data_IF_695078752417
#
_entry.id   IF_695078752417
#
_cell.length_a   1.000
_cell.length_b   1.000
_cell.length_c   1.000
_cell.angle_alpha   90.00
_cell.angle_beta   90.00
_cell.angle_gamma   90.00
#
_symmetry.space_group_name_H-M   'P 1'
#
loop_
_entity.id
_entity.type
_entity.pdbx_description
1 polymer ?
#
# COMPACT_ATOMS: atom_id res chain seq x y z
N UNK A 1 14.94 2.19 -2.68
CA UNK A 1 14.63 3.38 -3.28
C UNK A 1 14.40 4.36 -2.87
N UNK A 2 15.48 5.58 -2.76
CA UNK A 2 15.50 7.27 -2.31
C UNK A 2 14.25 7.94 -2.83
N UNK A 3 13.24 8.59 -2.29
CA UNK A 3 12.05 8.97 -2.73
C UNK A 3 12.72 10.18 -3.13
N UNK A 4 12.74 10.25 -4.39
CA UNK A 4 12.95 11.90 -5.23
C UNK A 4 12.59 12.12 -6.29
N UNK A 5 11.26 11.07 -6.58
CA UNK A 5 10.18 11.29 -7.68
C UNK A 5 9.24 12.39 -7.67
N UNK A 6 8.37 12.37 -8.56
CA UNK A 6 7.65 13.60 -8.14
C UNK A 6 6.40 12.81 -8.49
N UNK A 7 5.39 13.00 -7.14
CA UNK A 7 4.35 12.55 -7.56
C UNK A 7 3.82 14.06 -7.25
N UNK A 8 2.63 14.38 -8.09
CA UNK A 8 1.82 15.47 -8.13
C UNK A 8 1.57 15.95 -6.59
N UNK A 9 1.53 17.29 -6.13
CA UNK A 9 1.55 17.97 -5.26
C UNK A 9 2.21 17.53 -3.51
N UNK A 10 3.51 16.29 -3.93
CA UNK A 10 3.67 15.96 -3.04
C UNK A 10 5.62 16.67 -2.98
N UNK A 11 6.44 17.17 -2.36
CA UNK A 11 7.38 17.29 -2.32
C UNK A 11 8.39 16.53 -1.81
N UNK A 12 9.40 16.01 -2.32
CA UNK A 12 10.55 15.11 -2.10
C UNK A 12 11.02 14.76 -0.65
N UNK A 13 10.86 14.17 0.11
CA UNK A 13 11.08 13.54 1.68
C UNK A 13 12.74 13.44 1.71
N UNK A 14 13.14 12.68 1.09
CA UNK A 14 14.34 11.77 0.90
C UNK A 14 14.52 11.03 1.67
N UNK A 15 13.10 10.08 2.04
CA UNK A 15 13.37 8.89 2.48
C UNK A 15 13.06 7.60 1.81
N UNK A 16 13.59 6.65 1.95
CA UNK A 16 13.52 5.74 1.82
C UNK A 16 12.09 5.09 1.61
N UNK A 17 12.09 4.65 0.11
CA UNK A 17 10.77 3.69 -0.35
C UNK A 17 11.06 2.21 -0.71
N UNK A 18 10.25 1.47 -0.32
CA UNK A 18 10.53 -0.49 -0.86
C UNK A 18 9.14 -0.02 -1.64
N UNK A 19 9.13 0.15 -3.36
CA UNK A 19 8.07 -0.94 -3.21
C UNK A 19 8.11 -1.57 -4.51
N UNK A 20 7.00 -2.47 -4.78
CA UNK A 20 7.34 -3.22 -6.09
C UNK A 20 6.51 -3.01 -7.46
N UNK A 21 6.78 -2.67 -8.05
CA UNK A 21 6.29 -2.26 -9.28
C UNK A 21 5.91 -3.02 -10.57
N UNK A 22 4.87 -3.22 -11.68
CA UNK A 22 4.73 -4.10 -12.50
C UNK A 22 4.96 -3.68 -13.79
N UNK A 23 6.10 -3.45 -14.82
CA UNK A 23 5.92 -3.18 -15.98
C UNK A 23 5.69 -3.95 -17.08
N UNK A 24 4.91 -3.43 -18.03
CA UNK A 24 3.99 -4.53 -19.56
C UNK A 24 4.68 -3.62 -20.69
N UNK A 25 5.50 -4.13 -20.94
CA UNK A 25 6.18 -3.39 -22.47
C UNK A 25 5.72 -4.24 -23.80
N UNK A 26 5.96 -3.10 -24.91
CA UNK A 26 5.74 -3.79 -26.06
C UNK A 26 6.87 -3.49 -26.87
N UNK A 27 7.19 -4.78 -26.88
CA UNK A 27 8.50 -4.42 -27.40
C UNK A 27 8.34 -4.46 -29.85
N UNK A 28 8.89 -3.75 -30.19
CA UNK A 28 8.86 -4.01 -32.11
C UNK A 28 10.64 -4.08 -32.56
N UNK A 29 10.78 -5.23 -32.90
CA UNK A 29 12.02 -5.53 -33.47
C UNK A 29 13.09 -5.52 -32.13
N UNK A 30 13.71 -4.55 -32.04
CA UNK A 30 15.17 -4.22 -31.26
C UNK A 30 14.99 -3.22 -30.43
N UNK A 31 13.51 -2.73 -29.64
CA UNK A 31 13.38 -1.12 -29.69
C UNK A 31 12.19 -1.42 -28.97
N UNK A 32 12.21 -0.96 -27.65
CA UNK A 32 10.95 -0.60 -26.72
C UNK A 32 9.83 0.28 -27.60
N UNK A 33 8.69 -0.26 -27.67
CA UNK A 33 8.04 0.65 -28.25
C UNK A 33 7.50 1.52 -27.36
N UNK A 34 6.58 0.88 -26.68
CA UNK A 34 5.62 1.34 -25.15
C UNK A 34 5.95 0.97 -23.96
N UNK A 35 5.50 1.25 -22.85
CA UNK A 35 5.69 0.62 -21.78
C UNK A 35 4.45 0.88 -20.97
N UNK A 36 3.86 0.66 -20.14
CA UNK A 36 2.82 0.50 -19.18
C UNK A 36 3.53 0.08 -17.35
N UNK A 37 3.18 0.80 -16.48
CA UNK A 37 4.20 0.50 -15.13
C UNK A 37 2.96 0.96 -14.22
N UNK A 38 2.57 0.02 -13.25
CA UNK A 38 1.59 0.00 -12.56
C UNK A 38 2.54 -0.25 -11.06
N UNK A 39 1.78 0.49 -9.87
CA UNK A 39 2.66 0.79 -8.44
C UNK A 39 1.64 0.77 -7.43
N UNK A 40 2.03 0.28 -6.10
CA UNK A 40 0.97 0.89 -5.42
C UNK A 40 1.02 1.95 -5.01
N UNK A 41 0.14 3.61 -5.34
CA UNK A 41 0.39 4.37 -4.43
C UNK A 41 0.53 4.33 -2.73
N UNK A 42 -0.29 3.44 -2.40
CA UNK A 42 -0.78 3.91 -0.67
C UNK A 42 0.53 3.22 -0.06
N UNK A 43 1.25 2.32 -0.65
CA UNK A 43 2.27 1.74 -0.03
C UNK A 43 3.69 2.73 0.11
N UNK A 44 3.26 3.64 -1.31
CA UNK A 44 4.53 5.27 -1.07
C UNK A 44 3.66 5.54 -0.28
N UNK A 45 2.45 6.21 -0.14
CA UNK A 45 2.39 7.06 0.84
C UNK A 45 2.19 7.06 2.53
N UNK A 46 1.90 5.72 2.72
CA UNK A 46 2.28 5.07 4.01
C UNK A 46 3.36 5.18 4.48
N UNK A 47 4.57 4.42 3.70
CA UNK A 47 5.94 4.50 3.84
C UNK A 47 6.61 5.78 4.43
N UNK A 48 5.92 6.87 3.62
CA UNK A 48 6.27 8.40 3.35
C UNK A 48 5.62 9.51 4.73
N UNK A 49 4.61 8.35 4.89
CA UNK A 49 4.18 8.67 6.15
C UNK A 49 3.49 10.15 6.13
N UNK A 50 2.60 9.68 4.97
CA UNK A 50 1.26 11.03 4.27
C UNK A 50 -0.16 10.23 4.35
N UNK A 51 -0.05 8.54 4.70
CA UNK A 51 -1.39 8.31 4.95
C UNK A 51 -0.91 7.13 6.23
N UNK A 52 -1.90 7.22 7.04
CA UNK A 52 -1.62 6.40 8.46
C UNK A 52 -2.25 4.54 7.82
N UNK A 53 -1.58 4.32 8.58
CA UNK A 53 -1.96 2.47 8.47
C UNK A 53 -3.42 2.10 8.65
N UNK A 54 -3.49 2.63 9.46
CA UNK A 54 -5.26 2.27 9.82
C UNK A 54 -6.25 3.53 9.59
N UNK A 55 -7.12 3.37 8.86
CA UNK A 55 -8.23 4.34 8.83
C UNK A 55 -9.57 4.39 9.24
N UNK A 56 -10.19 5.17 10.04
CA UNK A 56 -11.76 5.09 10.31
C UNK A 56 -12.70 4.23 9.51
N UNK A 57 -13.43 3.60 10.27
CA UNK A 57 -14.24 2.60 9.05
C UNK A 57 -15.38 4.21 9.14
N UNK A 58 -15.42 4.30 7.33
CA UNK A 58 -16.41 5.58 6.73
C UNK A 58 -17.75 4.72 7.18
N UNK A 59 -18.29 3.77 7.72
CA UNK A 59 -20.08 3.48 7.64
C UNK A 59 -20.21 2.56 8.54
N UNK A 60 -21.91 2.38 9.25
CA UNK A 60 -21.87 1.73 10.21
C UNK A 60 -22.00 0.37 8.96
N UNK A 61 -21.14 -0.78 9.89
CA UNK A 61 -21.81 -2.32 9.28
C UNK A 61 -22.57 -2.83 9.27
N UNK A 62 -23.45 -2.91 8.44
CA UNK A 62 -25.24 -3.11 8.45
C UNK A 62 -25.44 -4.36 8.65
N UNK A 63 -24.79 -5.54 8.62
CA UNK A 63 -24.82 -6.92 9.04
C UNK A 63 -23.95 -7.55 10.04
N UNK A 64 -22.63 -6.45 10.51
CA UNK A 64 -21.64 -6.35 10.96
C UNK A 64 -21.75 -6.40 12.98
N UNK A 65 -20.80 -5.89 13.54
CA UNK A 65 -20.45 -6.06 14.89
C UNK A 65 -21.15 -4.35 15.20
N UNK A 66 -21.35 -3.89 16.17
CA UNK A 66 -21.35 -2.48 16.30
C UNK A 66 -20.36 -2.20 17.45
N UNK A 67 -19.66 -1.06 17.22
CA UNK A 67 -18.67 -0.85 18.56
C UNK A 67 -18.98 -0.71 19.42
N UNK A 68 -18.21 -0.83 20.94
CA UNK A 68 -18.38 -0.13 22.44
C UNK A 68 -18.93 1.41 22.72
N UNK A 69 -19.48 1.81 23.00
CA UNK A 69 -19.74 3.19 23.27
C UNK A 69 -18.12 3.80 23.68
N UNK A 70 -17.96 5.00 23.03
CA UNK A 70 -16.43 5.32 23.32
C UNK A 70 -15.38 4.95 22.61
N UNK A 71 -15.81 4.06 21.44
CA UNK A 71 -14.81 3.64 20.56
C UNK A 71 -15.14 3.44 19.06
N UNK A 72 -14.46 3.56 18.27
CA UNK A 72 -14.74 3.06 16.73
C UNK A 72 -13.90 2.09 16.11
N UNK A 73 -14.58 1.88 15.12
CA UNK A 73 -13.83 0.57 14.36
C UNK A 73 -12.79 1.23 13.17
N UNK A 74 -11.72 0.74 13.15
CA UNK A 74 -10.75 1.42 11.93
C UNK A 74 -10.23 -0.26 11.37
N UNK A 75 -9.75 -0.03 10.04
CA UNK A 75 -9.59 -0.49 8.93
C UNK A 75 -8.09 -0.66 8.47
N UNK A 76 -7.59 -1.69 8.56
CA UNK A 76 -5.92 -1.53 7.47
C UNK A 76 -6.10 -1.02 6.41
N UNK A 77 -5.15 -0.10 6.09
CA UNK A 77 -5.38 0.36 4.63
C UNK A 77 -4.71 -1.24 3.88
N UNK A 78 -5.30 -1.31 2.97
CA UNK A 78 -4.66 -2.83 2.17
C UNK A 78 -3.79 -2.06 0.85
N UNK A 79 -2.76 -2.38 1.83
CA UNK A 79 -1.66 -1.77 0.42
C UNK A 79 -0.40 -3.00 0.60
N UNK A 80 0.51 -3.45 -0.45
CA UNK A 80 1.05 -4.20 -0.78
C UNK A 80 2.35 -4.27 0.47
N UNK A 81 2.44 -2.96 0.79
CA UNK A 81 3.47 -2.61 1.97
C UNK A 81 5.24 -2.94 1.26
N UNK A 82 6.38 -2.33 2.19
CA UNK A 82 7.79 -2.85 1.44
C UNK A 82 7.68 -4.30 1.99
N UNK A 83 7.47 -5.19 2.56
CA UNK A 83 7.23 -7.12 2.60
C UNK A 83 7.28 -7.50 1.01
N UNK A 84 5.79 -6.42 0.39
CA UNK A 84 6.19 -7.28 -0.74
C UNK A 84 7.24 -7.00 -1.89
N UNK A 85 7.76 -5.63 -1.35
CA UNK A 85 9.19 -5.55 -2.47
C UNK A 85 10.03 -6.88 -1.97
N UNK A 86 10.64 -6.79 -0.65
CA UNK A 86 11.22 -7.56 -0.25
C UNK A 86 10.46 -9.06 -0.34
N UNK A 87 9.61 -9.54 -1.24
CA UNK A 87 9.34 -10.66 -1.60
C UNK A 87 9.51 -10.77 -3.24
N UNK A 88 9.82 -9.86 -3.57
CA UNK A 88 10.20 -9.56 -4.76
C UNK A 88 11.78 -10.19 -4.84
N UNK A 89 12.74 -10.24 -4.10
CA UNK A 89 14.01 -10.28 -3.98
C UNK A 89 14.14 -11.93 -3.04
N UNK A 90 13.34 -12.56 -2.30
CA UNK A 90 13.45 -13.75 -1.99
C UNK A 90 11.90 -14.14 -1.66
N UNK A 91 11.65 -14.97 -2.91
CA UNK A 91 10.25 -15.45 -2.87
C UNK A 91 9.47 -16.06 -1.14
N UNK A 92 9.82 -16.00 -0.23
CA UNK A 92 9.92 -16.95 1.36
C UNK A 92 9.82 -15.92 2.21
N UNK A 93 10.44 -15.03 1.95
CA UNK A 93 10.78 -13.65 2.86
C UNK A 93 9.85 -13.01 3.55
N UNK A 94 8.26 -13.64 2.81
CA UNK A 94 6.77 -13.19 3.98
C UNK A 94 6.16 -14.01 3.09
N UNK A 95 5.32 -14.66 4.21
CA UNK A 95 3.75 -15.07 3.51
C UNK A 95 3.04 -14.41 2.29
N UNK A 96 2.23 -15.12 1.51
CA UNK A 96 1.80 -15.05 0.42
C UNK A 96 1.14 -14.43 0.94
N UNK A 97 -0.29 -13.42 -0.05
CA UNK A 97 -1.35 -12.63 0.23
C UNK A 97 -1.84 -12.65 1.86
N UNK A 98 -0.84 -11.66 2.31
CA UNK A 98 -1.05 -11.23 3.72
C UNK A 98 -1.91 -10.50 3.73
N UNK A 99 -2.52 -9.63 2.63
CA UNK A 99 -3.47 -8.96 3.33
C UNK A 99 -4.96 -9.46 3.68
N UNK A 100 -4.91 -10.54 2.93
CA UNK A 100 -6.20 -11.20 3.45
C UNK A 100 -6.57 -11.91 4.30
N UNK A 101 -5.40 -11.24 5.71
CA UNK A 101 -5.60 -11.90 7.36
C UNK A 101 -5.72 -10.24 7.74
N UNK A 102 -5.94 -8.97 6.80
CA UNK A 102 -6.10 -8.27 7.73
C UNK A 102 -7.88 -7.83 7.98
N UNK A 103 -7.30 -7.49 9.33
CA UNK A 103 -9.00 -7.12 10.26
C UNK A 103 -9.29 -5.83 10.47
N UNK A 104 -10.73 -5.54 10.69
CA UNK A 104 -10.97 -4.27 11.36
C UNK A 104 -10.29 -4.70 12.84
N UNK A 105 -10.23 -3.22 13.63
CA UNK A 105 -9.85 -3.24 14.84
C UNK A 105 -10.34 -1.93 15.51
N UNK A 106 -11.08 -2.51 17.12
CA UNK A 106 -11.19 -1.39 17.61
C UNK A 106 -10.37 -0.66 18.86
N UNK A 107 -10.79 1.06 18.30
CA UNK A 107 -9.79 1.59 18.94
C UNK A 107 -10.90 2.90 19.94
N UNK A 108 -10.24 3.25 20.97
CA UNK A 108 -10.49 4.44 21.66
C UNK A 108 -10.94 5.75 20.24
N UNK A 109 -12.23 6.41 20.69
CA UNK A 109 -12.37 7.36 19.98
C UNK A 109 -11.84 8.33 19.80
#
# INVERSE_FOLDING_TARGET
>A
MTFTPRIPGIHPTGKHVLVPFTSVVNIRGDRLFHEHIAWDQATVLIQLGLLPEYLPFPYTLPDGPVPVQGKQFEYRVPAVGAESAAKLQNEHEVPSNQMFEYKIREVDD
#
